data_IF_709729202215
#
_entry.id   IF_709729202215
#
_cell.length_a   1.000
_cell.length_b   1.000
_cell.length_c   1.000
_cell.angle_alpha   90.00
_cell.angle_beta   90.00
_cell.angle_gamma   90.00
#
_symmetry.space_group_name_H-M   'P 1'
#
loop_
_entity.id
_entity.type
_entity.pdbx_description
1 polymer ?
#
# COMPACT_ATOMS: atom_id res chain seq x y z
N UNK A 1 3.18 9.02 12.00
CA UNK A 1 2.99 8.22 10.98
C UNK A 1 2.27 8.99 9.45
N UNK A 2 3.60 10.32 9.13
CA UNK A 2 3.56 10.80 7.93
C UNK A 2 2.91 10.06 6.59
N UNK A 3 1.57 9.94 6.43
CA UNK A 3 1.03 9.90 4.87
C UNK A 3 0.67 10.40 3.84
N UNK A 4 0.59 9.89 2.78
CA UNK A 4 0.87 10.88 1.57
C UNK A 4 -0.88 10.98 0.95
N UNK A 5 -1.25 10.23 1.96
CA UNK A 5 -3.09 10.76 1.90
C UNK A 5 -3.56 10.50 3.61
N UNK A 6 -2.92 11.66 4.02
CA UNK A 6 -4.26 12.40 4.88
C UNK A 6 -5.36 12.60 4.94
N UNK A 7 -6.77 12.37 5.40
CA UNK A 7 -7.68 12.78 5.58
C UNK A 7 -8.56 13.22 6.90
N UNK A 8 -9.34 13.85 6.73
CA UNK A 8 -10.37 14.29 7.81
C UNK A 8 -11.68 15.14 7.11
N UNK A 9 -12.47 14.34 7.52
CA UNK A 9 -14.21 14.70 6.68
C UNK A 9 -15.19 14.73 7.94
N UNK A 10 -15.74 15.61 8.43
CA UNK A 10 -16.57 16.06 9.05
C UNK A 10 -18.27 16.04 8.59
N UNK A 11 -19.19 14.92 9.03
CA UNK A 11 -20.53 14.91 7.93
C UNK A 11 -21.23 15.78 9.35
N UNK A 12 -20.67 15.88 11.05
CA UNK A 12 -21.95 16.57 11.96
C UNK A 12 -21.76 16.27 12.93
N UNK A 13 -22.22 14.80 12.23
CA UNK A 13 -23.04 13.21 13.13
C UNK A 13 -22.09 12.91 13.67
N UNK A 14 -21.12 12.12 12.58
CA UNK A 14 -19.75 11.85 12.62
C UNK A 14 -18.54 11.96 11.76
N UNK A 15 -17.51 11.63 12.33
CA UNK A 15 -16.12 12.10 11.71
C UNK A 15 -15.04 10.99 11.31
N UNK A 16 -14.52 11.15 10.20
CA UNK A 16 -14.03 10.16 9.28
C UNK A 16 -12.65 10.69 9.51
N UNK A 17 -11.45 10.20 10.31
CA UNK A 17 -10.06 10.74 10.18
C UNK A 17 -9.13 9.66 10.22
N UNK A 18 -7.74 9.75 9.46
CA UNK A 18 -6.96 8.89 8.63
C UNK A 18 -5.83 9.05 7.99
N UNK A 19 -5.06 7.92 7.81
CA UNK A 19 -3.71 8.45 6.85
C UNK A 19 -3.60 7.27 6.17
N UNK A 20 -4.27 7.02 5.14
CA UNK A 20 -4.09 5.89 4.15
C UNK A 20 -2.55 5.59 3.74
N UNK A 21 -2.22 4.13 4.04
CA UNK A 21 -0.84 3.35 3.43
C UNK A 21 -1.01 3.73 1.85
N UNK A 22 -1.94 3.50 1.59
CA UNK A 22 -2.15 3.16 -0.13
C UNK A 22 -3.25 3.83 -0.51
N UNK A 23 -3.04 4.05 -1.86
CA UNK A 23 -4.11 4.92 -3.20
C UNK A 23 -4.91 3.77 -3.71
N UNK A 24 -6.32 3.88 -3.26
CA UNK A 24 -6.93 3.20 -4.09
C UNK A 24 -6.61 3.27 -5.95
N UNK A 25 -6.94 4.30 -6.33
CA UNK A 25 -6.84 4.70 -7.77
C UNK A 25 -6.56 6.29 -8.16
N UNK A 26 -5.76 6.55 -9.06
CA UNK A 26 -5.48 8.06 -9.25
C UNK A 26 -5.52 7.78 -10.96
N UNK A 27 -6.47 9.01 -11.78
CA UNK A 27 -6.65 9.07 -13.10
C UNK A 27 -5.86 10.32 -13.21
N UNK A 28 -5.03 10.65 -13.78
CA UNK A 28 -4.24 11.96 -14.26
C UNK A 28 -4.09 12.03 -16.09
N UNK A 29 -4.43 12.70 -16.60
CA UNK A 29 -4.22 12.47 -18.19
C UNK A 29 -4.76 11.74 -18.51
N UNK A 30 -5.96 11.03 -18.68
CA UNK A 30 -6.49 9.71 -19.48
C UNK A 30 -5.39 8.02 -18.69
N UNK A 31 -4.18 8.66 -18.05
CA UNK A 31 -3.46 7.43 -17.48
C UNK A 31 -4.41 7.04 -15.99
N UNK A 32 -4.75 5.67 -16.39
CA UNK A 32 -5.14 5.66 -14.57
C UNK A 32 -3.93 4.19 -13.93
N UNK A 33 -3.92 4.51 -12.64
CA UNK A 33 -2.79 4.00 -11.50
C UNK A 33 -3.16 3.22 -10.66
N UNK A 34 -2.93 2.43 -10.23
CA UNK A 34 -3.27 1.61 -8.82
C UNK A 34 -1.55 1.40 -8.42
N UNK A 35 -1.28 1.10 -6.68
CA UNK A 35 0.14 0.71 -6.55
C UNK A 35 -0.53 -0.31 -5.06
N UNK A 36 -1.21 -1.71 -5.72
CA UNK A 36 -1.79 -2.40 -4.52
C UNK A 36 0.07 -2.95 -3.63
N UNK A 37 -0.32 -2.34 -2.30
CA UNK A 37 0.68 -2.93 -0.94
C UNK A 37 -0.23 -4.26 -0.55
N UNK A 38 1.12 -5.24 -0.44
CA UNK A 38 0.49 -6.61 0.47
C UNK A 38 2.30 -6.99 1.22
N UNK A 39 2.44 -7.37 2.03
CA UNK A 39 3.33 -7.56 2.66
C UNK A 39 3.94 -7.09 3.68
N UNK A 40 4.17 -7.27 4.84
CA UNK A 40 4.98 -6.42 5.70
C UNK A 40 5.48 -6.68 6.59
N UNK A 41 6.73 -5.98 7.27
CA UNK A 41 7.80 -6.34 8.32
C UNK A 41 7.19 -5.15 9.26
N UNK A 42 7.75 -5.67 10.64
CA UNK A 42 8.26 -3.89 11.26
C UNK A 42 9.44 -3.30 11.02
N UNK A 43 9.55 -2.13 10.70
CA UNK A 43 10.76 -1.30 10.57
C UNK A 43 11.93 -1.81 11.78
N UNK A 44 13.54 -1.83 11.30
CA UNK A 44 14.28 -2.20 12.04
C UNK A 44 15.06 -0.82 12.89
N UNK A 45 15.62 -1.42 14.01
CA UNK A 45 15.59 -0.22 15.12
C UNK A 45 17.34 0.30 14.34
N UNK A 46 17.53 0.15 13.78
CA UNK A 46 18.91 0.53 12.84
C UNK A 46 18.67 0.00 11.29
N UNK A 47 19.38 0.89 10.65
CA UNK A 47 19.80 0.63 8.78
C UNK A 47 19.84 -0.75 8.74
N UNK A 48 20.78 -1.72 9.47
CA UNK A 48 21.59 -3.05 9.34
C UNK A 48 20.43 -3.90 9.78
N UNK A 49 19.55 -3.81 10.22
CA UNK A 49 18.21 -4.53 10.50
C UNK A 49 17.31 -4.22 9.83
N UNK A 50 17.06 -2.84 10.00
CA UNK A 50 15.83 -2.61 8.90
C UNK A 50 16.47 -3.26 7.09
N UNK A 51 17.07 -3.35 6.66
CA UNK A 51 17.84 -3.83 5.35
C UNK A 51 17.83 -5.09 5.36
N UNK A 52 17.93 -5.61 6.33
CA UNK A 52 17.48 -7.33 6.63
C UNK A 52 16.25 -8.11 7.05
N UNK A 53 15.41 -6.88 7.57
CA UNK A 53 14.03 -7.65 6.99
C UNK A 53 13.23 -6.88 6.24
N UNK A 54 13.99 -5.87 5.12
CA UNK A 54 13.26 -6.15 3.99
C UNK A 54 13.86 -7.31 2.92
N UNK A 55 14.91 -7.22 3.07
CA UNK A 55 15.50 -8.34 2.29
C UNK A 55 14.69 -9.86 2.79
N UNK A 56 14.48 -10.16 3.98
CA UNK A 56 13.64 -11.48 4.61
C UNK A 56 12.20 -11.57 3.84
N UNK A 57 11.21 -9.86 3.99
CA UNK A 57 9.96 -9.83 3.11
C UNK A 57 10.06 -10.02 1.73
N UNK A 58 11.55 -9.70 0.68
CA UNK A 58 11.67 -9.76 -0.33
C UNK A 58 11.68 -11.19 -1.26
N UNK A 59 12.45 -12.34 0.19
CA UNK A 59 12.76 -13.11 -0.19
C UNK A 59 11.61 -14.72 0.57
N UNK A 60 10.06 -13.52 1.03
CA UNK A 60 9.15 -14.96 1.91
C UNK A 60 8.24 -15.01 0.45
N UNK A 61 8.43 -16.02 0.02
CA UNK A 61 7.61 -16.94 -0.96
C UNK A 61 5.92 -16.94 -0.67
N UNK A 62 5.55 -17.18 0.21
CA UNK A 62 4.21 -16.08 0.73
C UNK A 62 3.97 -15.17 0.19
N UNK A 63 4.81 -13.70 1.33
CA UNK A 63 4.34 -12.90 0.89
C UNK A 63 4.50 -12.40 -0.55
N UNK A 64 5.20 -12.73 -1.72
CA UNK A 64 5.74 -12.22 -2.44
C UNK A 64 4.56 -12.94 -3.11
N UNK A 65 4.16 -14.10 -2.98
CA UNK A 65 2.76 -14.98 -3.88
C UNK A 65 1.54 -14.17 -3.79
N UNK A 66 1.10 -13.48 -2.38
CA UNK A 66 0.03 -12.95 -2.12
C UNK A 66 0.05 -11.58 -3.08
N UNK A 67 1.56 -10.65 -2.81
CA UNK A 67 1.68 -9.49 -3.42
C UNK A 67 1.22 -9.49 -5.14
N UNK A 68 2.01 -10.47 -5.51
CA UNK A 68 1.58 -10.71 -6.97
C UNK A 68 0.09 -10.91 -7.66
N UNK A 69 -0.31 -11.74 -6.73
CA UNK A 69 -1.77 -12.08 -6.91
C UNK A 69 -2.80 -10.89 -6.71
N UNK A 70 -2.14 -9.60 -6.23
CA UNK A 70 -3.06 -8.30 -5.67
C UNK A 70 -2.90 -7.49 -6.66
N UNK A 71 -1.42 -7.77 -7.29
CA UNK A 71 -0.67 -7.06 -8.63
C UNK A 71 -1.95 -7.62 -10.00
N UNK A 72 -1.90 -8.61 -9.50
CA UNK A 72 -2.63 -9.19 -11.23
C UNK A 72 -4.33 -8.63 -10.94
N UNK A 73 -4.51 -9.53 -9.62
CA UNK A 73 -6.35 -8.63 -9.63
C UNK A 73 -6.28 -7.13 -9.86
N UNK A 74 -5.82 -6.28 -9.76
CA UNK A 74 -5.72 -4.78 -9.97
C UNK A 74 -5.77 -4.50 -11.37
N UNK A 75 -4.33 -5.37 -12.02
CA UNK A 75 -4.15 -5.23 -13.54
C UNK A 75 -5.75 -5.84 -14.23
N UNK A 76 -7.01 -6.86 -13.25
CA UNK A 76 -7.67 -6.96 -14.07
C UNK A 76 -9.19 -5.91 -13.91
N UNK A 77 -8.70 -5.45 -13.37
CA UNK A 77 -9.86 -4.20 -12.97
C UNK A 77 -9.62 -3.10 -13.59
N UNK A 78 -8.39 -2.67 -13.87
CA UNK A 78 -8.01 -1.41 -14.62
C UNK A 78 -8.49 -1.89 -16.04
N UNK A 79 -8.55 -3.09 -16.78
CA UNK A 79 -8.44 -3.81 -18.31
C UNK A 79 -9.32 -4.02 -18.36
N UNK A 80 -10.52 -3.64 -17.75
CA UNK A 80 -12.08 -3.43 -18.05
C UNK A 80 -12.51 -2.32 -18.47
#
# INVERSE_FOLDING_TARGET
>A
NPSNYLYFYDFGDYQIIGASPESLVSVKNGIVTTNPIAGTRPRGANDEEDATLASDLLSDEKETAEHRMLVDLGRNDIGR
#
